data_IF_492225147510
#
_entry.id   IF_492225147510
#
_cell.length_a   1.000
_cell.length_b   1.000
_cell.length_c   1.000
_cell.angle_alpha   90.00
_cell.angle_beta   90.00
_cell.angle_gamma   90.00
#
_symmetry.space_group_name_H-M   'P 1'
#
loop_
_entity.id
_entity.type
_entity.pdbx_description
1 polymer ?
#
# COMPACT_ATOMS: atom_id res chain seq x y z
N UNK A 1 17.77 -16.60 10.11
CA UNK A 1 16.69 -16.37 9.09
C UNK A 1 16.45 -14.68 8.75
N UNK A 2 16.95 -14.33 7.98
CA UNK A 2 16.94 -12.52 7.73
C UNK A 2 16.45 -12.71 6.36
N UNK A 3 16.30 -13.04 5.51
CA UNK A 3 16.01 -12.82 4.71
C UNK A 3 14.76 -12.17 3.87
N UNK A 4 13.27 -12.73 4.53
CA UNK A 4 11.75 -11.53 4.54
C UNK A 4 12.25 -9.86 4.85
N UNK A 5 12.63 -10.10 6.06
CA UNK A 5 12.55 -8.86 6.88
C UNK A 5 12.91 -7.52 6.05
N UNK A 6 14.02 -7.65 4.69
CA UNK A 6 14.44 -6.77 3.91
C UNK A 6 13.36 -6.20 2.86
N UNK A 7 12.27 -6.85 2.63
CA UNK A 7 11.16 -6.06 1.55
C UNK A 7 9.84 -5.48 2.69
N UNK A 8 10.17 -5.41 3.91
CA UNK A 8 9.29 -4.51 5.11
C UNK A 8 10.32 -3.34 5.27
N UNK A 9 9.20 -1.81 5.86
CA UNK A 9 9.42 -1.11 5.68
C UNK A 9 8.31 -0.23 6.64
N UNK A 10 8.53 0.76 7.54
CA UNK A 10 7.79 1.51 8.26
C UNK A 10 8.09 2.90 8.04
N UNK A 11 6.87 3.50 7.23
CA UNK A 11 6.63 4.57 6.95
C UNK A 11 6.02 5.87 7.22
N UNK A 12 5.25 5.61 8.47
CA UNK A 12 4.44 6.38 9.41
C UNK A 12 3.68 6.85 8.76
N UNK A 13 2.83 6.10 7.74
CA UNK A 13 1.64 7.00 7.06
C UNK A 13 0.63 6.93 7.78
N UNK A 14 -0.15 8.69 7.57
CA UNK A 14 -1.01 9.51 9.20
C UNK A 14 -2.34 8.14 8.91
N UNK A 15 -2.85 7.83 9.77
CA UNK A 15 -4.04 7.66 10.66
C UNK A 15 -4.78 8.85 10.54
N UNK A 16 -5.96 8.18 10.00
CA UNK A 16 -7.77 8.71 9.61
C UNK A 16 -7.60 8.69 11.81
N UNK A 17 -7.99 9.90 12.25
CA UNK A 17 -8.56 9.56 13.63
C UNK A 17 -9.93 8.42 13.74
N UNK A 18 -9.08 7.67 14.92
CA UNK A 18 -9.95 7.16 15.44
C UNK A 18 -10.09 5.22 14.84
N UNK A 19 -9.28 5.12 13.98
CA UNK A 19 -8.89 3.51 13.40
C UNK A 19 -8.03 3.27 14.68
N UNK A 20 -7.72 1.89 14.82
CA UNK A 20 -6.64 0.86 15.77
C UNK A 20 -5.62 0.99 14.74
N UNK A 21 -4.68 1.38 15.06
CA UNK A 21 -3.31 1.38 15.00
C UNK A 21 -3.23 0.04 13.91
N UNK A 22 -2.64 -0.52 12.87
CA UNK A 22 -2.17 -1.57 12.12
C UNK A 22 -0.80 -2.11 12.43
N UNK A 23 -0.71 -3.29 13.08
CA UNK A 23 0.39 -3.52 13.61
C UNK A 23 1.51 -3.42 13.01
N UNK A 24 0.88 -4.17 11.17
CA UNK A 24 1.33 -4.79 10.31
C UNK A 24 2.39 -5.78 10.39
N UNK A 25 3.59 -6.14 9.99
CA UNK A 25 4.67 -7.52 10.57
C UNK A 25 4.31 -8.03 11.54
N UNK A 26 4.23 -7.24 13.15
CA UNK A 26 3.81 -7.29 14.26
C UNK A 26 2.81 -8.31 14.21
N UNK A 27 2.14 -8.40 13.69
CA UNK A 27 0.74 -9.61 13.88
C UNK A 27 0.99 -10.52 13.74
N UNK A 28 2.43 -10.83 12.70
CA UNK A 28 2.57 -12.51 12.37
C UNK A 28 3.44 -12.70 13.27
N UNK A 29 4.97 -11.60 13.59
CA UNK A 29 6.37 -11.88 14.37
C UNK A 29 6.11 -11.82 15.78
N UNK A 30 5.30 -10.68 16.41
CA UNK A 30 5.42 -10.32 17.48
C UNK A 30 6.20 -10.16 18.33
N UNK A 31 7.38 -9.56 17.50
CA UNK A 31 8.68 -8.61 17.81
C UNK A 31 8.17 -7.35 17.98
N UNK A 32 8.51 -6.50 18.48
CA UNK A 32 8.25 -5.14 18.89
C UNK A 32 9.16 -4.10 17.88
N UNK A 33 10.33 -4.78 17.23
CA UNK A 33 10.40 -3.72 16.56
C UNK A 33 9.86 -3.85 14.79
N UNK A 34 8.79 -4.74 14.75
CA UNK A 34 8.27 -4.89 13.42
C UNK A 34 6.88 -4.16 13.32
N UNK A 35 6.59 -3.66 14.75
CA UNK A 35 5.48 -2.66 14.45
C UNK A 35 5.37 -1.99 13.75
N UNK A 36 4.07 -2.00 12.93
CA UNK A 36 3.83 -0.91 12.18
C UNK A 36 5.11 -0.83 10.36
N UNK A 37 5.75 -2.01 10.53
CA UNK A 37 6.39 -2.40 9.08
C UNK A 37 5.69 -3.31 8.02
N UNK A 38 5.51 -2.24 7.70
CA UNK A 38 4.11 -3.33 5.74
C UNK A 38 5.48 -3.52 4.74
N UNK A 39 4.95 -4.57 4.10
CA UNK A 39 5.81 -5.51 2.86
C UNK A 39 5.72 -3.77 1.86
N UNK A 40 6.84 -3.30 1.45
CA UNK A 40 6.89 -2.31 0.10
C UNK A 40 6.16 -2.93 -1.08
N UNK A 41 4.76 -2.42 -1.69
CA UNK A 41 4.27 -2.66 -2.68
C UNK A 41 4.85 -3.07 -3.97
N UNK A 42 4.29 -3.23 -4.79
CA UNK A 42 4.87 -3.08 -6.11
C UNK A 42 4.46 -1.82 -6.64
N UNK A 43 4.77 -1.51 -7.74
CA UNK A 43 4.41 -0.24 -8.17
C UNK A 43 3.87 -0.35 -9.86
N UNK A 44 3.74 -1.61 -10.09
CA UNK A 44 2.97 -1.81 -11.42
C UNK A 44 1.33 -1.61 -11.18
N UNK A 45 0.99 -0.52 -12.00
CA UNK A 45 -0.55 -0.47 -12.15
C UNK A 45 -0.93 0.84 -11.33
N UNK A 46 0.07 1.30 -10.32
CA UNK A 46 -0.12 1.84 -9.19
C UNK A 46 -0.95 3.36 -9.49
N UNK A 47 -0.99 4.02 -10.79
CA UNK A 47 -2.20 5.33 -11.03
C UNK A 47 -3.74 4.90 -10.67
N UNK A 48 -3.78 3.15 -10.94
CA UNK A 48 -5.23 2.79 -10.88
C UNK A 48 -5.91 2.33 -9.43
N UNK A 49 -4.90 2.44 -8.66
CA UNK A 49 -5.35 1.70 -7.03
C UNK A 49 -5.27 2.62 -6.12
N UNK A 50 -5.81 3.63 -6.72
CA UNK A 50 -6.25 4.98 -5.27
C UNK A 50 -7.54 4.37 -4.43
N UNK A 51 -7.41 4.53 -3.19
CA UNK A 51 -6.55 5.58 -2.73
C UNK A 51 -5.19 4.44 -2.27
N UNK A 52 -3.88 5.30 -1.41
CA UNK A 52 -3.11 4.70 -1.40
C UNK A 52 -2.21 4.39 -0.08
N UNK A 53 -1.83 4.02 0.09
CA UNK A 53 -1.18 3.22 1.37
C UNK A 53 -1.59 2.12 2.21
N UNK A 54 -1.17 1.64 2.76
CA UNK A 54 -1.53 0.37 3.46
C UNK A 54 -3.45 0.28 4.33
N UNK A 55 -3.91 1.66 4.76
CA UNK A 55 -4.87 2.13 5.15
C UNK A 55 -5.66 3.25 4.29
N UNK A 56 -5.67 3.37 3.26
CA UNK A 56 -5.88 4.16 2.33
C UNK A 56 -6.09 5.54 2.86
N UNK A 57 -4.65 5.99 3.20
CA UNK A 57 -4.60 7.50 3.93
C UNK A 57 -4.24 8.57 2.88
N UNK A 58 -4.07 8.25 1.88
CA UNK A 58 -3.20 9.37 0.30
C UNK A 58 -4.59 9.23 -0.67
N UNK A 59 -5.07 10.21 -1.07
CA UNK A 59 -6.20 10.11 -2.14
C UNK A 59 -5.22 9.91 -3.26
N UNK A 60 -4.19 11.04 -3.99
CA UNK A 60 -3.82 11.04 -5.15
C UNK A 60 -2.32 10.41 -4.75
N UNK A 61 -1.35 10.46 -6.08
CA UNK A 61 -0.29 10.12 -6.18
C UNK A 61 0.87 11.21 -5.66
N UNK A 62 -0.07 12.38 -6.11
CA UNK A 62 0.86 13.51 -5.55
C UNK A 62 0.76 13.92 -4.12
N UNK A 63 -0.13 13.35 -3.38
CA UNK A 63 -0.03 12.97 -2.15
C UNK A 63 0.82 12.29 -1.36
N UNK A 64 1.12 11.08 -1.95
CA UNK A 64 2.41 10.45 -1.79
C UNK A 64 3.47 10.99 -2.24
N UNK A 65 3.73 11.43 -3.40
CA UNK A 65 5.43 11.69 -3.61
C UNK A 65 5.03 12.94 -2.34
N UNK A 66 4.69 13.30 -2.26
CA UNK A 66 4.76 14.92 -1.43
C UNK A 66 5.16 14.30 -0.22
N UNK A 67 4.26 13.45 0.32
CA UNK A 67 4.73 12.44 1.82
C UNK A 67 6.24 11.69 1.73
N UNK A 68 6.84 11.08 0.80
CA UNK A 68 8.12 10.69 0.67
C UNK A 68 9.10 11.76 0.36
N UNK A 69 8.12 13.11 -0.48
CA UNK A 69 9.65 14.71 0.06
C UNK A 69 9.79 14.50 1.24
N UNK A 70 8.76 14.61 1.98
CA UNK A 70 9.11 14.99 3.32
C UNK A 70 9.59 14.28 4.14
N UNK A 71 9.94 13.16 4.00
CA UNK A 71 10.93 12.06 4.85
C UNK A 71 9.69 11.11 5.25
N UNK A 72 8.31 11.00 4.89
CA UNK A 72 7.22 10.45 5.90
C UNK A 72 7.03 10.87 7.26
N UNK A 73 6.20 10.08 7.31
CA UNK A 73 5.57 10.75 8.52
C UNK A 73 6.50 10.27 9.66
N UNK A 74 5.63 9.88 10.94
CA UNK A 74 6.07 9.66 12.00
C UNK A 74 5.80 8.30 12.75
N UNK A 75 6.76 8.00 12.90
CA UNK A 75 6.60 6.77 13.97
C UNK A 75 8.16 5.87 14.80
N UNK A 76 7.79 5.48 16.06
CA UNK A 76 9.09 5.00 16.72
C UNK A 76 10.20 4.03 15.80
N UNK A 77 9.52 3.18 14.50
CA UNK A 77 10.06 2.48 13.99
C UNK A 77 10.28 2.54 12.65
N UNK A 78 10.44 4.18 12.37
CA UNK A 78 10.30 4.62 11.18
C UNK A 78 11.94 4.06 10.41
N UNK A 79 11.48 3.59 8.95
CA UNK A 79 12.98 3.36 8.57
C UNK A 79 13.87 4.72 8.83
N UNK A 80 15.17 4.42 8.43
CA UNK A 80 16.43 5.44 8.46
C UNK A 80 16.79 6.17 6.69
N UNK A 81 15.85 5.29 6.33
CA UNK A 81 15.64 5.25 4.57
C UNK A 81 15.17 6.87 4.15
N UNK A 82 14.23 7.11 5.18
CA UNK A 82 12.99 8.10 4.95
C UNK A 82 13.56 9.34 5.21
N UNK A 83 14.30 10.11 4.45
CA UNK A 83 14.68 11.41 4.58
C UNK A 83 14.01 12.57 3.45
N UNK A 84 13.76 13.74 4.34
CA UNK A 84 13.65 14.39 2.81
C UNK A 84 14.25 14.79 1.86
N UNK A 85 13.67 14.95 0.75
CA UNK A 85 14.26 14.82 -0.10
C UNK A 85 14.80 16.19 -1.43
N UNK A 86 13.49 17.01 -0.92
CA UNK A 86 14.02 18.67 -1.10
C UNK A 86 13.92 18.81 -2.88
N UNK A 87 12.90 17.88 -3.60
CA UNK A 87 12.52 17.97 -5.05
C UNK A 87 11.64 19.05 -5.46
N UNK A 88 12.32 19.69 -6.48
CA UNK A 88 11.34 20.73 -7.20
C UNK A 88 9.73 20.19 -7.17
N UNK A 89 9.06 20.96 -7.70
CA UNK A 89 7.94 21.32 -8.06
C UNK A 89 7.84 20.77 -9.64
N UNK A 90 8.87 20.48 -10.37
CA UNK A 90 8.80 19.98 -11.81
C UNK A 90 9.44 18.62 -11.71
N UNK A 91 10.38 18.47 -10.76
CA UNK A 91 10.84 16.84 -10.29
C UNK A 91 9.20 15.60 -9.71
N UNK A 92 8.58 16.27 -8.66
CA UNK A 92 7.49 16.11 -8.57
C UNK A 92 6.42 15.44 -9.16
N UNK A 93 6.13 16.33 -10.51
CA UNK A 93 5.50 16.44 -11.08
C UNK A 93 5.82 15.19 -12.15
N UNK A 94 7.40 14.86 -12.51
CA UNK A 94 7.77 14.32 -13.43
C UNK A 94 7.90 12.80 -13.16
N UNK A 95 8.13 13.09 -11.18
CA UNK A 95 7.94 11.74 -10.99
C UNK A 95 6.63 11.19 -10.92
N UNK A 96 5.35 11.56 -10.84
CA UNK A 96 4.01 11.17 -10.36
C UNK A 96 4.07 11.09 -12.22
N UNK A 97 4.31 11.63 -13.36
CA UNK A 97 4.11 10.84 -14.76
C UNK A 97 4.73 10.04 -14.95
N UNK A 98 6.06 9.63 -14.41
CA UNK A 98 7.11 8.15 -14.50
C UNK A 98 6.21 7.69 -13.93
N UNK A 99 5.22 7.80 -13.28
CA UNK A 99 4.68 6.77 -11.87
C UNK A 99 3.33 6.22 -12.81
N UNK A 100 3.05 7.20 -13.46
CA UNK A 100 1.49 7.02 -14.60
C UNK A 100 2.00 5.85 -15.62
N UNK A 101 3.30 6.05 -15.92
CA UNK A 101 3.34 5.00 -17.16
C UNK A 101 3.84 3.92 -16.70
N UNK A 102 3.75 3.69 -15.42
CA UNK A 102 3.88 1.98 -15.11
C UNK A 102 2.10 1.04 -14.81
N UNK A 103 1.39 1.46 -15.64
CA UNK A 103 -0.21 1.10 -16.05
C UNK A 103 -0.16 0.88 -17.71
N UNK A 104 -0.52 -0.46 -18.12
CA UNK A 104 -0.62 -0.61 -18.74
C UNK A 104 -2.06 -0.89 -19.86
N UNK A 105 -2.15 -1.38 -20.72
CA UNK A 105 -3.50 -1.69 -21.31
C UNK A 105 -4.59 -2.04 -20.42
N UNK A 106 -6.38 -2.33 -20.01
CA UNK A 106 -6.84 -2.62 -19.05
C UNK A 106 -7.02 -4.10 -19.59
N UNK A 107 -6.91 -4.61 -19.04
CA UNK A 107 -7.28 -6.28 -18.90
C UNK A 107 -8.79 -6.31 -19.39
N UNK A 108 -9.20 -6.69 -20.59
CA UNK A 108 -10.94 -6.71 -20.96
C UNK A 108 -11.44 -8.55 -20.11
N UNK A 109 -11.91 -8.37 -19.16
CA UNK A 109 -12.32 -9.90 -18.52
C UNK A 109 -13.70 -9.82 -19.01
N UNK A 110 -14.20 -10.82 -19.91
CA UNK A 110 -15.73 -11.44 -19.88
C UNK A 110 -15.91 -12.18 -19.04
N UNK A 111 -17.01 -11.87 -18.05
CA UNK A 111 -17.21 -12.66 -16.66
C UNK A 111 -18.40 -13.61 -17.45
N UNK A 112 -17.41 -14.68 -16.83
CA UNK A 112 -18.57 -16.10 -17.35
C UNK A 112 -19.97 -16.25 -16.65
N UNK A 113 -20.77 -16.91 -17.33
CA UNK A 113 -22.33 -17.27 -16.35
C UNK A 113 -21.51 -18.35 -15.49
N UNK A 114 -22.53 -17.92 -14.41
CA UNK A 114 -22.26 -18.62 -13.49
C UNK A 114 -23.60 -19.85 -13.48
N UNK A 115 -22.97 -21.05 -13.25
CA UNK A 115 -24.23 -22.03 -12.86
C UNK A 115 -25.06 -22.28 -11.95
N UNK A 116 -26.47 -22.21 -12.44
CA UNK A 116 -27.70 -22.09 -11.66
C UNK A 116 -27.63 -22.67 -10.47
N UNK A 117 -27.66 -22.34 -9.24
CA UNK A 117 -27.43 -22.76 -8.25
C UNK A 117 -28.83 -22.86 -7.39
N UNK A 118 -29.10 -24.38 -7.18
CA UNK A 118 -30.44 -24.82 -6.64
C UNK A 118 -30.25 -25.09 -5.19
N UNK A 119 -30.51 -24.61 -4.08
CA UNK A 119 -30.08 -25.12 -2.93
C UNK A 119 -30.31 -26.41 -2.81
N UNK A 120 -29.09 -27.29 -1.91
CA UNK A 120 -29.61 -28.80 -2.54
C UNK A 120 -30.60 -29.09 -1.13
N UNK A 121 -31.60 -30.20 -1.41
CA UNK A 121 -32.86 -30.15 -0.43
C UNK A 121 -32.38 -30.73 1.10
N UNK A 122 -32.29 -30.22 2.08
CA UNK A 122 -32.51 -31.27 3.18
C UNK A 122 -33.39 -31.62 3.82
N UNK A 123 -32.33 -33.62 3.91
CA UNK A 123 -33.22 -34.20 4.35
C UNK A 123 -33.77 -35.46 3.38
N UNK A 124 -33.03 -35.57 2.05
CA UNK A 124 -33.19 -36.87 1.29
C UNK A 124 -32.16 -37.58 1.18
N UNK A 125 -31.81 -38.61 2.40
CA UNK A 125 -31.08 -39.51 2.09
C UNK A 125 -31.59 -41.17 1.66
#
# INVERSE_FOLDING_TARGET
PTTFRRFFRTLGAPYAENYREDPGLYGVTKEKVDWGRFRTPSLREVSRTAPYMHNGSLASLEDVVAFYDGGGGQHRNKSPLLKPLGLTVGEKQALVEFLKTLAGDPVIIERPELPDYTPRKLGQN
#
